data_IF_474494537593
#
_entry.id   IF_474494537593
#
_cell.length_a   1.000
_cell.length_b   1.000
_cell.length_c   1.000
_cell.angle_alpha   90.00
_cell.angle_beta   90.00
_cell.angle_gamma   90.00
#
_symmetry.space_group_name_H-M   'P 1'
#
loop_
_entity.id
_entity.type
_entity.pdbx_description
1 polymer ?
#
# COMPACT_ATOMS: atom_id res chain seq x y z
N UNK A 1 2.13 -5.92 27.08
CA UNK A 1 2.01 -5.19 25.76
C UNK A 1 3.17 -5.96 24.44
N UNK A 2 2.68 -6.96 23.84
CA UNK A 2 3.12 -8.28 23.48
C UNK A 2 2.79 -7.57 21.62
N UNK A 3 4.12 -7.19 21.11
CA UNK A 3 4.28 -7.20 20.04
C UNK A 3 4.62 -8.50 19.26
N UNK A 4 3.56 -9.25 19.10
CA UNK A 4 3.15 -10.19 18.55
C UNK A 4 3.91 -9.84 17.41
N UNK A 5 4.82 -9.97 16.54
CA UNK A 5 5.81 -10.50 15.31
C UNK A 5 4.92 -11.03 14.88
N UNK A 6 4.03 -11.14 14.23
CA UNK A 6 2.50 -11.88 13.37
C UNK A 6 3.87 -12.48 12.57
N UNK A 7 3.69 -13.54 12.02
CA UNK A 7 4.72 -14.01 10.46
C UNK A 7 4.53 -13.55 9.62
N UNK A 8 4.93 -12.14 9.34
CA UNK A 8 4.76 -11.77 7.77
C UNK A 8 5.27 -13.20 6.88
N UNK A 9 4.18 -13.66 6.60
CA UNK A 9 3.98 -15.07 5.84
C UNK A 9 3.89 -14.26 4.32
N UNK A 10 5.32 -14.16 3.89
CA UNK A 10 5.89 -13.85 2.66
C UNK A 10 5.16 -14.46 1.35
N UNK A 11 4.49 -14.11 0.71
CA UNK A 11 3.19 -14.75 -0.15
C UNK A 11 4.52 -15.54 -1.12
N UNK A 12 4.08 -16.76 -1.73
CA UNK A 12 4.90 -17.28 -2.46
C UNK A 12 4.86 -17.23 -3.92
N UNK A 13 4.00 -15.60 -4.06
CA UNK A 13 4.21 -15.08 -5.53
C UNK A 13 5.69 -14.65 -5.96
N UNK A 14 6.57 -14.99 -6.76
CA UNK A 14 7.79 -14.52 -6.84
C UNK A 14 7.70 -12.41 -6.96
N UNK A 15 5.93 -12.38 -7.65
CA UNK A 15 5.96 -11.04 -8.22
C UNK A 15 6.14 -10.05 -6.75
N UNK A 16 5.18 -10.76 -5.76
CA UNK A 16 5.16 -9.59 -4.56
C UNK A 16 6.24 -9.87 -3.98
N UNK A 17 7.27 -10.77 -3.72
CA UNK A 17 8.92 -10.78 -3.38
C UNK A 17 9.60 -9.75 -3.92
N UNK A 18 9.40 -9.65 -5.30
CA UNK A 18 10.20 -8.46 -5.88
C UNK A 18 9.46 -7.38 -5.47
N UNK A 19 8.38 -6.66 -5.37
CA UNK A 19 7.48 -5.63 -4.99
C UNK A 19 7.66 -5.03 -3.74
N UNK A 20 7.98 -6.04 -2.56
CA UNK A 20 8.72 -5.57 -1.00
C UNK A 20 10.02 -5.69 -1.42
N UNK A 21 10.87 -6.27 -1.79
CA UNK A 21 12.28 -5.77 -2.13
C UNK A 21 12.44 -4.63 -2.78
N UNK A 22 11.68 -4.48 -3.95
CA UNK A 22 11.58 -3.14 -4.37
C UNK A 22 11.30 -1.76 -3.91
N UNK A 23 10.21 -1.96 -2.56
CA UNK A 23 9.98 -1.23 -1.61
C UNK A 23 10.77 -0.74 -1.26
N UNK A 24 11.51 -1.87 -0.26
CA UNK A 24 13.13 -1.57 0.71
C UNK A 24 14.02 -1.08 0.35
N UNK A 25 13.99 -1.27 -1.17
CA UNK A 25 15.24 -0.32 -1.35
C UNK A 25 15.09 1.44 -1.78
N UNK A 26 13.56 1.16 -2.32
CA UNK A 26 13.12 2.91 -1.92
C UNK A 26 12.97 3.39 -1.16
N UNK A 27 12.90 2.65 0.38
CA UNK A 27 13.25 3.12 1.78
C UNK A 27 14.42 3.03 1.79
N UNK A 28 15.40 2.76 1.58
CA UNK A 28 16.94 2.86 2.09
C UNK A 28 17.15 3.62 1.05
N UNK A 29 16.70 4.44 -0.41
CA UNK A 29 16.76 5.08 -0.63
C UNK A 29 16.55 6.82 0.06
N UNK A 30 14.94 6.67 0.16
CA UNK A 30 14.67 7.66 0.98
C UNK A 30 14.69 8.20 2.16
N UNK A 31 15.71 7.53 3.04
CA UNK A 31 16.10 7.19 4.05
C UNK A 31 17.29 8.11 4.13
N UNK A 32 18.09 8.01 3.32
CA UNK A 32 19.63 8.61 2.81
C UNK A 32 19.33 10.12 2.47
N UNK A 33 18.08 10.06 1.33
CA UNK A 33 17.98 11.29 0.60
C UNK A 33 17.68 12.50 1.89
N UNK A 34 16.90 11.78 3.16
CA UNK A 34 16.31 12.14 4.29
C UNK A 34 17.66 13.01 4.77
N UNK A 35 18.64 12.04 5.31
CA UNK A 35 19.50 12.72 6.28
C UNK A 35 20.40 13.69 5.49
N UNK A 36 20.81 13.43 4.15
CA UNK A 36 21.01 14.25 3.04
C UNK A 36 20.79 15.84 3.06
N UNK A 37 19.72 15.93 2.62
CA UNK A 37 18.41 16.77 3.20
C UNK A 37 18.30 17.42 4.25
N UNK A 38 18.23 16.99 6.06
CA UNK A 38 18.64 17.71 6.69
C UNK A 38 20.34 17.99 6.87
N UNK A 39 21.37 17.51 6.42
CA UNK A 39 22.59 17.68 6.73
C UNK A 39 22.55 19.37 6.06
N UNK A 40 22.05 19.38 4.65
CA UNK A 40 22.07 20.81 3.92
C UNK A 40 21.01 21.81 4.49
N UNK A 41 20.46 21.51 5.05
CA UNK A 41 19.32 22.14 5.64
C UNK A 41 20.20 22.91 7.01
N UNK A 42 20.36 21.89 7.74
CA UNK A 42 21.22 22.59 8.55
C UNK A 42 22.90 23.37 8.53
N UNK A 43 23.29 23.11 7.16
CA UNK A 43 24.40 23.97 6.77
C UNK A 43 23.91 25.34 6.27
N UNK A 44 22.93 25.45 5.32
CA UNK A 44 21.64 26.23 4.63
C UNK A 44 20.58 26.29 5.05
N UNK A 45 19.76 27.13 5.57
CA UNK A 45 19.03 27.09 5.95
C UNK A 45 17.94 28.14 4.47
N UNK A 46 17.51 27.87 3.34
CA UNK A 46 17.26 28.35 2.17
C UNK A 46 15.95 27.62 2.11
N UNK A 47 15.17 28.99 1.52
CA UNK A 47 13.69 28.34 0.88
C UNK A 47 13.53 26.61 0.30
N UNK A 48 14.98 26.85 -0.82
CA UNK A 48 15.04 25.26 -1.52
C UNK A 48 14.88 24.60 -0.61
N UNK A 49 16.03 24.87 0.46
CA UNK A 49 16.60 23.38 1.34
C UNK A 49 15.04 22.77 2.32
N UNK A 50 14.45 23.82 2.71
CA UNK A 50 13.08 23.76 3.03
C UNK A 50 12.23 22.31 2.42
N UNK A 51 11.89 23.11 1.08
CA UNK A 51 11.05 21.97 -0.15
C UNK A 51 11.88 21.10 -0.08
N UNK A 52 12.62 20.82 -0.47
CA UNK A 52 13.71 19.68 -0.27
C UNK A 52 13.23 18.43 1.07
N UNK A 53 13.49 19.30 1.86
CA UNK A 53 13.20 18.66 3.10
C UNK A 53 11.73 17.59 3.21
N UNK A 54 10.71 18.60 2.80
CA UNK A 54 9.36 18.18 2.49
C UNK A 54 8.99 16.97 1.46
N UNK A 55 9.46 16.98 0.87
CA UNK A 55 9.63 16.27 -1.08
C UNK A 55 10.50 15.14 0.15
N UNK A 56 11.35 15.26 0.47
CA UNK A 56 11.93 13.88 1.43
C UNK A 56 10.53 13.11 1.92
N UNK A 57 10.22 13.85 2.93
CA UNK A 57 8.64 13.52 4.09
C UNK A 57 7.58 13.25 3.04
N UNK A 58 7.56 13.28 2.52
CA UNK A 58 6.07 12.92 1.07
C UNK A 58 6.60 11.62 0.62
N UNK A 59 7.77 11.64 0.14
CA UNK A 59 8.41 10.09 -0.22
C UNK A 59 8.68 8.76 0.77
N UNK A 60 8.91 9.66 2.04
CA UNK A 60 9.03 8.63 2.86
C UNK A 60 7.37 7.81 2.98
N UNK A 61 6.22 8.90 2.99
CA UNK A 61 5.01 8.41 3.27
C UNK A 61 4.36 7.89 1.97
N UNK A 62 4.91 8.03 0.98
CA UNK A 62 4.41 7.22 0.04
C UNK A 62 4.99 5.96 -0.36
N UNK A 63 6.57 5.53 -0.08
CA UNK A 63 6.74 4.36 0.47
C UNK A 63 6.28 3.77 1.29
N UNK A 64 5.74 4.22 2.78
CA UNK A 64 4.92 3.61 3.65
C UNK A 64 4.09 3.14 3.34
N UNK A 65 3.07 4.40 2.61
CA UNK A 65 1.84 3.44 1.68
C UNK A 65 2.21 2.41 0.80
N UNK A 66 3.49 2.68 0.06
CA UNK A 66 3.85 0.77 -0.57
C UNK A 66 3.22 -0.10 -0.05
N UNK A 67 4.55 -0.09 1.42
CA UNK A 67 4.14 -1.24 2.22
C UNK A 67 2.98 -2.01 2.30
N UNK A 68 2.11 -0.39 3.34
CA UNK A 68 0.96 -1.09 4.16
C UNK A 68 -0.25 -1.50 2.69
N UNK A 69 -0.08 -0.97 0.90
CA UNK A 69 -0.86 -1.17 0.63
C UNK A 69 -1.17 -2.59 0.10
N UNK A 70 0.94 -3.25 -0.31
CA UNK A 70 1.42 -4.78 -0.41
C UNK A 70 0.87 -5.15 1.25
N UNK A 71 1.09 -5.11 2.14
CA UNK A 71 0.39 -5.88 3.23
C UNK A 71 -0.83 -5.98 3.67
N UNK A 72 -1.97 -5.05 3.09
CA UNK A 72 -3.30 -5.35 3.10
C UNK A 72 -3.67 -5.56 1.96
N UNK A 73 -3.35 -5.62 1.02
CA UNK A 73 -3.67 -6.33 -0.68
C UNK A 73 -4.87 -5.06 -0.99
N UNK A 74 -4.64 -3.63 -0.14
CA UNK A 74 -5.45 -2.16 -0.85
C UNK A 74 -4.90 -1.81 -2.04
N UNK A 75 -5.78 -1.93 -3.06
CA UNK A 75 -5.89 -1.62 -4.29
C UNK A 75 -5.34 0.24 -4.12
N UNK A 76 -5.97 0.57 -3.91
CA UNK A 76 -6.30 2.24 -3.49
C UNK A 76 -4.74 2.71 -2.78
N UNK A 77 -4.42 2.07 -2.21
CA UNK A 77 -3.06 3.03 -1.82
C UNK A 77 -1.48 2.83 -2.95
N UNK A 78 -1.83 1.10 -3.67
CA UNK A 78 -0.78 1.11 -4.51
C UNK A 78 -0.98 2.03 -5.76
N UNK A 79 -2.45 2.27 -6.18
CA UNK A 79 -2.55 3.55 -7.10
C UNK A 79 -2.13 4.99 -6.93
N UNK A 80 -2.57 5.25 -5.28
CA UNK A 80 -1.33 6.83 -4.96
C UNK A 80 -0.10 6.51 -5.10
N UNK A 81 0.26 5.34 -4.92
CA UNK A 81 2.14 5.08 -5.12
C UNK A 81 2.41 5.37 -6.59
N UNK A 82 1.19 4.44 -6.89
CA UNK A 82 1.91 4.62 -8.91
C UNK A 82 1.69 5.52 -9.45
N UNK A 83 0.68 6.66 -8.86
CA UNK A 83 0.28 8.04 -9.76
C UNK A 83 1.57 8.74 -9.21
N UNK A 84 1.21 8.91 -8.17
CA UNK A 84 2.75 9.71 -7.53
C UNK A 84 4.18 9.21 -7.95
N UNK A 85 4.41 8.29 -8.35
CA UNK A 85 5.52 8.08 -8.52
C UNK A 85 5.88 8.17 -10.18
N UNK A 86 4.65 8.07 -10.83
CA UNK A 86 4.52 8.26 -12.22
C UNK A 86 4.62 9.68 -12.75
N UNK A 87 4.27 10.56 -12.11
CA UNK A 87 4.12 12.42 -11.70
C UNK A 87 6.04 12.26 -11.45
N UNK A 88 6.41 12.01 -10.77
CA UNK A 88 8.06 11.98 -10.73
C UNK A 88 8.82 11.54 -11.36
N UNK A 89 8.86 10.32 -11.77
CA UNK A 89 9.38 9.70 -13.51
C UNK A 89 9.48 10.43 -14.49
N UNK A 90 7.74 10.94 -14.59
CA UNK A 90 7.76 12.22 -15.57
C UNK A 90 8.34 14.09 -15.38
N UNK A 91 8.41 14.02 -14.53
CA UNK A 91 9.28 15.34 -14.53
C UNK A 91 10.63 15.03 -13.84
N UNK A 92 11.47 13.90 -13.59
CA UNK A 92 12.80 13.21 -14.10
C UNK A 92 13.06 13.36 -15.55
N UNK A 93 12.45 12.91 -16.28
CA UNK A 93 12.64 13.06 -18.23
C UNK A 93 12.55 14.06 -18.70
N UNK A 94 11.71 15.20 -17.65
CA UNK A 94 11.48 16.45 -18.09
C UNK A 94 12.95 17.18 -18.04
N UNK A 95 13.28 17.03 -16.78
CA UNK A 95 14.94 17.50 -16.51
C UNK A 95 15.97 16.99 -17.15
N UNK A 96 16.20 15.70 -17.37
CA UNK A 96 16.90 15.21 -18.15
C UNK A 96 17.16 16.03 -19.50
N UNK A 97 15.72 15.82 -20.43
CA UNK A 97 15.55 16.53 -21.85
C UNK A 97 16.21 18.08 -21.21
N UNK A 98 15.86 18.69 -20.27
CA UNK A 98 16.01 20.03 -20.49
C UNK A 98 17.40 20.16 -19.82
N UNK A 99 18.23 19.21 -19.39
CA UNK A 99 19.55 19.02 -18.72
C UNK A 99 20.47 18.53 -20.55
N UNK A 100 20.10 17.92 -21.22
CA UNK A 100 20.86 18.11 -22.28
C UNK A 100 20.70 18.65 -23.27
N UNK A 101 19.50 19.28 -23.32
CA UNK A 101 19.20 20.99 -24.73
C UNK A 101 19.72 21.94 -23.76
N UNK A 102 19.96 22.23 -22.69
CA UNK A 102 20.16 23.50 -22.32
C UNK A 102 21.93 23.34 -22.38
N UNK A 103 22.46 22.10 -22.66
CA UNK A 103 24.17 22.03 -22.27
C UNK A 103 24.93 22.46 -23.44
N UNK A 104 25.41 23.65 -23.61
CA UNK A 104 25.94 23.77 -24.97
C UNK A 104 27.48 23.47 -25.50
N UNK A 105 28.08 22.81 -24.66
CA UNK A 105 29.11 21.47 -24.89
C UNK A 105 29.26 20.73 -24.27
N UNK A 106 29.38 19.58 -25.79
CA UNK A 106 29.24 18.35 -25.44
C UNK A 106 31.07 17.49 -24.64
N UNK A 107 30.71 17.74 -23.43
CA UNK A 107 31.78 17.39 -22.43
C UNK A 107 31.71 15.64 -22.03
N UNK A 108 32.81 14.99 -22.25
CA UNK A 108 32.67 13.56 -21.55
C UNK A 108 32.04 13.49 -19.82
N UNK A 109 32.02 14.73 -19.13
CA UNK A 109 31.46 15.14 -17.81
C UNK A 109 30.14 14.96 -17.90
N UNK A 110 29.75 15.95 -18.79
CA UNK A 110 28.37 16.26 -19.04
C UNK A 110 27.58 14.89 -19.51
N UNK A 111 28.26 13.72 -20.68
CA UNK A 111 27.84 12.49 -20.99
C UNK A 111 28.06 11.60 -19.73
N UNK A 112 28.48 11.27 -18.67
CA UNK A 112 28.87 10.90 -17.67
C UNK A 112 27.76 11.14 -16.72
N UNK A 113 27.21 12.45 -16.73
CA UNK A 113 26.29 12.90 -15.64
C UNK A 113 24.72 12.21 -15.97
N UNK A 114 24.91 12.51 -17.90
CA UNK A 114 23.01 12.59 -18.37
C UNK A 114 23.14 10.60 -18.21
N UNK A 115 24.36 10.19 -18.46
CA UNK A 115 24.69 8.11 -18.36
C UNK A 115 23.68 8.04 -17.12
N UNK A 116 24.01 8.66 -16.38
CA UNK A 116 23.89 8.26 -14.58
C UNK A 116 22.14 8.59 -14.81
N UNK A 117 21.53 10.22 -14.88
CA UNK A 117 20.51 9.85 -14.48
C UNK A 117 19.85 9.32 -15.83
N UNK A 118 19.80 8.86 -16.76
CA UNK A 118 18.98 7.93 -17.59
C UNK A 118 19.18 6.41 -17.11
N UNK A 119 19.83 5.75 -16.22
CA UNK A 119 20.13 4.91 -15.65
C UNK A 119 19.21 4.84 -14.51
N UNK A 120 18.84 6.02 -13.55
CA UNK A 120 18.59 6.19 -13.19
C UNK A 120 16.77 5.92 -13.38
N UNK A 121 16.40 7.11 -14.01
CA UNK A 121 15.12 7.13 -15.09
C UNK A 121 14.75 5.27 -15.28
N UNK A 122 15.54 5.01 -15.56
CA UNK A 122 15.40 3.24 -16.30
C UNK A 122 15.19 2.56 -15.29
N UNK A 123 15.64 2.78 -14.27
CA UNK A 123 15.49 2.11 -12.84
C UNK A 123 14.22 1.88 -12.68
N UNK A 124 13.70 3.63 -12.28
CA UNK A 124 12.28 3.64 -11.72
C UNK A 124 11.21 3.48 -12.83
N UNK A 125 11.44 3.56 -14.20
CA UNK A 125 10.36 2.93 -14.85
C UNK A 125 10.30 1.22 -15.25
N UNK A 126 11.72 0.82 -14.33
CA UNK A 126 10.94 -0.66 -14.03
C UNK A 126 10.86 -1.23 -12.79
N UNK A 127 10.98 -0.61 -11.88
CA UNK A 127 10.18 -0.51 -10.78
C UNK A 127 8.71 -0.32 -10.90
N UNK A 128 8.17 1.07 -11.45
CA UNK A 128 6.93 1.12 -11.45
C UNK A 128 6.01 0.00 -12.49
N UNK A 129 6.57 0.03 -13.23
CA UNK A 129 6.03 -1.35 -14.18
C UNK A 129 5.84 -2.92 -13.00
N UNK A 130 7.09 -3.24 -12.46
CA UNK A 130 6.69 -3.81 -11.80
C UNK A 130 5.48 -4.30 -11.10
N UNK A 131 5.78 -2.95 -9.89
CA UNK A 131 4.36 -2.81 -9.28
C UNK A 131 3.27 -2.84 -10.09
N UNK A 132 3.05 -1.65 -11.02
CA UNK A 132 2.17 -1.74 -12.11
C UNK A 132 1.42 -3.26 -12.10
N UNK A 133 2.46 -3.85 -12.35
CA UNK A 133 2.20 -5.38 -13.17
C UNK A 133 1.50 -6.42 -11.92
N UNK A 134 2.05 -6.01 -10.59
CA UNK A 134 1.05 -6.63 -9.30
C UNK A 134 -0.11 -6.51 -9.15
N UNK A 135 -0.26 -4.48 -9.53
CA UNK A 135 -1.51 -4.09 -9.33
C UNK A 135 -2.32 -4.74 -10.18
N UNK A 136 -2.12 -4.84 -11.52
CA UNK A 136 -3.34 -5.11 -12.41
C UNK A 136 -3.39 -6.93 -12.11
N UNK A 137 -2.45 -7.62 -11.56
CA UNK A 137 -3.26 -8.86 -10.90
C UNK A 137 -3.59 -9.26 -9.81
N UNK A 138 -3.47 -8.09 -8.93
CA UNK A 138 -4.68 -8.19 -7.82
C UNK A 138 -5.76 -7.18 -8.19
N UNK A 139 -5.81 -6.42 -9.21
CA UNK A 139 -7.19 -6.04 -9.66
C UNK A 139 -7.77 -7.31 -10.12
N UNK A 140 -7.29 -8.05 -11.25
CA UNK A 140 -7.70 -9.15 -11.60
C UNK A 140 -8.27 -10.14 -10.57
N UNK A 141 -8.07 -10.53 -10.00
CA UNK A 141 -8.10 -11.07 -8.62
C UNK A 141 -9.26 -10.48 -7.75
N UNK A 142 -9.75 -9.01 -7.37
CA UNK A 142 -10.49 -8.72 -6.78
C UNK A 142 -11.51 -8.34 -7.68
N UNK A 143 -11.36 -8.09 -9.11
CA UNK A 143 -12.82 -8.37 -10.11
C UNK A 143 -13.38 -9.78 -10.11
N UNK A 144 -12.55 -10.87 -10.25
CA UNK A 144 -12.77 -12.27 -10.00
C UNK A 144 -13.67 -12.64 -8.65
N UNK A 145 -13.48 -12.51 -7.57
CA UNK A 145 -13.49 -12.76 -6.18
C UNK A 145 -14.81 -11.55 -6.19
N UNK A 146 -15.23 -10.80 -6.95
CA UNK A 146 -15.69 -9.53 -6.44
C UNK A 146 -17.74 -9.61 -6.57
N UNK A 147 -17.69 -11.18 -7.15
CA UNK A 147 -19.49 -11.67 -6.87
C UNK A 147 -18.93 -12.79 -5.86
N UNK A 148 -18.14 -12.97 -5.27
CA UNK A 148 -17.95 -13.97 -3.28
C UNK A 148 -17.89 -12.77 -2.12
N UNK A 149 -17.73 -11.66 -2.33
CA UNK A 149 -17.24 -10.79 -1.34
C UNK A 149 -18.69 -10.06 -0.58
N UNK A 150 -19.60 -10.11 -0.80
CA UNK A 150 -21.31 -9.84 -0.77
C UNK A 150 -21.91 -10.58 0.39
N UNK A 151 -21.21 -12.07 0.44
CA UNK A 151 -21.85 -12.93 0.92
C UNK A 151 -21.77 -13.01 2.40
N UNK A 152 -20.57 -13.03 2.74
CA UNK A 152 -20.11 -13.44 3.88
C UNK A 152 -19.42 -12.42 5.06
N UNK A 153 -20.10 -10.61 4.91
CA UNK A 153 -19.71 -10.19 5.88
C UNK A 153 -21.14 -10.02 6.22
N UNK A 154 -22.36 -9.90 5.66
CA UNK A 154 -23.34 -9.90 6.43
C UNK A 154 -24.14 -10.64 7.28
N UNK A 155 -23.47 -12.22 6.79
CA UNK A 155 -24.04 -13.09 8.24
C UNK A 155 -23.55 -13.35 9.33
N UNK A 156 -22.27 -12.08 9.79
CA UNK A 156 -21.89 -12.47 11.03
C UNK A 156 -22.40 -10.70 11.93
N UNK A 157 -23.29 -10.55 11.57
CA UNK A 157 -23.88 -9.07 11.83
C UNK A 157 -25.46 -9.61 12.10
N UNK A 158 -26.21 -10.39 11.47
CA UNK A 158 -27.35 -10.86 12.10
C UNK A 158 -27.90 -11.96 12.46
N UNK A 159 -27.24 -13.26 13.52
CA UNK A 159 -26.83 -13.94 13.99
C UNK A 159 -26.89 -13.62 15.90
N UNK A 160 -26.22 -12.58 15.96
CA UNK A 160 -25.97 -12.09 17.58
C UNK A 160 -27.31 -11.46 17.88
N UNK A 161 -28.58 -11.23 17.31
CA UNK A 161 -29.89 -10.80 17.72
C UNK A 161 -30.74 -11.85 18.10
N UNK A 162 -30.82 -12.73 17.46
CA UNK A 162 -31.76 -13.93 17.50
C UNK A 162 -31.46 -14.91 19.03
N UNK A 163 -30.71 -14.75 19.85
CA UNK A 163 -30.28 -16.13 20.98
C UNK A 163 -30.43 -15.04 21.86
N UNK A 164 -31.42 -14.15 22.23
CA UNK A 164 -31.01 -13.24 23.33
C UNK A 164 -33.10 -12.96 23.77
N UNK A 165 -33.85 -13.70 23.36
CA UNK A 165 -35.05 -13.47 24.05
C UNK A 165 -35.76 -15.02 24.58
N UNK A 166 -34.99 -16.19 24.66
CA UNK A 166 -35.37 -17.90 24.81
C UNK A 166 -34.81 -17.89 25.96
N UNK A 167 -34.72 -17.33 27.51
CA UNK A 167 -34.61 -18.06 28.37
C UNK A 167 -34.53 -16.62 30.25
N UNK A 168 -36.03 -16.39 30.47
CA UNK A 168 -36.14 -15.53 32.00
C UNK A 168 -37.29 -16.58 32.44
N UNK A 169 -37.15 -17.27 33.28
CA UNK A 169 -38.25 -17.90 34.30
C UNK A 169 -39.79 -18.35 33.84
N UNK A 170 -40.23 -19.10 34.26
CA UNK A 170 -41.23 -19.76 34.88
C UNK A 170 -41.27 -19.57 36.55
N UNK A 171 -42.61 -19.77 36.74
CA UNK A 171 -43.89 -20.26 36.75
C UNK A 171 -44.68 -19.48 37.34
N UNK A 172 -46.16 -19.42 36.54
CA UNK A 172 -47.65 -19.44 37.44
C UNK A 172 -48.68 -20.03 37.04
N UNK A 173 -49.72 -20.45 37.63
CA UNK A 173 -50.91 -21.20 37.27
C UNK A 173 -51.22 -21.71 36.55
N UNK A 174 -51.59 -23.12 36.72
CA UNK A 174 -53.10 -24.27 36.50
C UNK A 174 -53.83 -23.34 35.80
N UNK A 175 -54.61 -24.12 34.81
CA UNK A 175 -55.94 -24.67 34.42
C UNK A 175 -55.37 -25.60 33.12
N UNK A 176 -55.84 -26.89 33.29
CA UNK A 176 -57.71 -27.70 33.11
C UNK A 176 -57.33 -28.18 31.81
N UNK A 177 -56.94 -29.07 31.70
CA UNK A 177 -57.55 -29.83 30.49
C UNK A 177 -57.99 -31.10 30.50
N UNK A 178 -58.73 -31.66 30.01
CA UNK A 178 -59.38 -33.16 30.83
C UNK A 178 -58.87 -33.70 29.61
N UNK A 179 -57.56 -34.91 29.90
CA UNK A 179 -57.61 -35.84 28.99
C UNK A 179 -58.39 -37.43 29.31
N UNK A 180 -59.00 -38.14 28.57
CA UNK A 180 -59.82 -39.18 28.01
C UNK A 180 -59.23 -40.16 29.16
N UNK A 181 -60.25 -41.10 30.24
CA UNK A 181 -60.26 -42.37 30.17
C UNK A 181 -60.19 -43.22 29.90
N UNK A 182 -59.44 -44.54 29.35
CA UNK A 182 -59.34 -45.78 29.02
C UNK A 182 -61.11 -46.73 29.44
N UNK A 183 -61.46 -47.38 28.08
CA UNK A 183 -61.52 -48.43 28.35
C UNK A 183 -61.27 -49.17 26.98
N UNK A 184 -60.42 -50.26 26.10
CA UNK A 184 -60.96 -51.45 27.35
C UNK A 184 -61.72 -52.08 27.09
#
# INVERSE_FOLDING_TARGET
MSIESGELKLPTDNLLRTCFVIGAFELVRSLYFSFSSVSLMVLHTNWYTIMAFLSTIAWIATVGGLFVGLLTSRPTLLVFWLLFTAFATATDIIYLIWNVTSSPIFDAEHLKRWTISYLGIFYEVTCLYLVFRYFRRLYSYVLLEGDNYDTTTKDRKTEDYRDNETQTQSPSSKYRTSGRSSKG
#
